data_IF_175440666521
#
_entry.id   IF_175440666521
#
_cell.length_a   1.000
_cell.length_b   1.000
_cell.length_c   1.000
_cell.angle_alpha   90.00
_cell.angle_beta   90.00
_cell.angle_gamma   90.00
#
_symmetry.space_group_name_H-M   'P 1'
#
loop_
_entity.id
_entity.type
_entity.pdbx_description
1 polymer ?
#
# COMPACT_ATOMS: atom_id res chain seq x y z
N UNK A 1 -7.54 28.89 15.35
CA UNK A 1 -6.78 27.93 13.50
C UNK A 1 -5.63 27.76 14.11
N UNK A 2 -4.90 27.82 15.36
CA UNK A 2 -3.35 26.73 15.52
C UNK A 2 -3.83 25.56 15.95
N UNK A 3 -4.88 25.77 16.82
CA UNK A 3 -5.74 24.25 17.32
C UNK A 3 -5.71 22.83 16.04
N UNK A 4 -6.31 23.59 14.82
CA UNK A 4 -6.64 22.44 13.66
C UNK A 4 -5.69 22.02 13.19
N UNK A 5 -4.59 23.00 12.71
CA UNK A 5 -2.94 22.79 12.17
C UNK A 5 -2.53 21.59 13.04
N UNK A 6 -2.48 21.83 14.24
CA UNK A 6 -1.54 20.99 15.43
C UNK A 6 -2.74 19.64 15.30
N UNK A 7 -3.96 19.80 15.42
CA UNK A 7 -4.46 18.40 15.43
C UNK A 7 -4.45 17.46 14.20
N UNK A 8 -3.74 18.45 12.70
CA UNK A 8 -3.83 17.61 11.72
C UNK A 8 -2.52 17.01 11.21
N UNK A 9 -1.30 17.94 12.11
CA UNK A 9 0.17 17.10 12.08
C UNK A 9 0.06 15.98 13.30
N UNK A 10 -0.80 16.25 14.08
CA UNK A 10 -0.56 14.87 14.78
C UNK A 10 -1.60 13.77 13.94
N UNK A 11 -2.90 13.71 13.22
CA UNK A 11 -3.19 12.43 12.83
C UNK A 11 -2.53 12.31 11.85
N UNK A 12 -1.38 13.07 10.95
CA UNK A 12 -0.57 12.50 10.17
C UNK A 12 0.56 11.96 10.29
N UNK A 13 1.11 11.97 11.69
CA UNK A 13 2.20 11.50 12.11
C UNK A 13 1.62 9.52 13.08
N UNK A 14 0.27 10.18 13.32
CA UNK A 14 -0.06 8.49 13.82
C UNK A 14 -0.22 7.54 12.65
N UNK A 15 -0.86 8.57 11.04
CA UNK A 15 -0.99 7.83 10.17
C UNK A 15 0.28 7.21 9.62
N UNK A 16 1.60 7.83 9.22
CA UNK A 16 3.05 7.74 9.18
C UNK A 16 3.15 6.52 9.74
N UNK A 17 3.72 6.69 11.36
CA UNK A 17 3.80 5.80 12.49
C UNK A 17 3.34 4.35 12.02
N UNK A 18 1.62 4.37 11.50
CA UNK A 18 0.84 3.39 10.90
C UNK A 18 1.47 2.60 9.58
N UNK A 19 1.66 3.35 8.83
CA UNK A 19 2.00 3.08 7.35
C UNK A 19 3.85 3.06 7.74
N UNK A 20 4.56 3.13 8.26
CA UNK A 20 6.11 2.17 7.87
C UNK A 20 6.23 1.14 8.86
N UNK A 21 5.15 1.42 10.36
CA UNK A 21 4.76 -0.31 11.13
C UNK A 21 4.75 -1.52 9.77
N UNK A 22 3.52 -0.72 9.28
CA UNK A 22 3.31 -1.72 8.53
C UNK A 22 4.07 -1.64 6.94
N UNK A 23 4.58 -0.84 6.42
CA UNK A 23 5.69 -1.00 5.73
C UNK A 23 7.15 -1.99 6.16
N UNK A 24 7.76 -1.79 7.51
CA UNK A 24 8.65 -2.64 8.09
C UNK A 24 8.14 -4.14 7.98
N UNK A 25 6.70 -4.46 8.73
CA UNK A 25 6.38 -5.80 8.16
C UNK A 25 6.09 -6.30 6.87
N UNK A 26 5.35 -5.50 5.82
CA UNK A 26 5.35 -5.93 4.48
C UNK A 26 6.61 -6.42 3.40
N UNK A 27 7.22 -5.12 3.64
CA UNK A 27 9.14 -5.43 2.85
C UNK A 27 9.52 -7.00 3.23
N UNK A 28 9.55 -7.12 4.25
CA UNK A 28 10.23 -8.78 4.47
C UNK A 28 9.54 -9.64 3.80
N UNK A 29 8.50 -9.41 4.59
CA UNK A 29 7.19 -10.79 3.65
C UNK A 29 6.54 -10.34 2.29
N UNK A 30 6.88 -9.41 1.82
CA UNK A 30 6.64 -9.23 0.20
C UNK A 30 7.16 -9.66 -0.87
N UNK A 31 8.74 -10.06 -0.54
CA UNK A 31 9.55 -10.82 -1.60
C UNK A 31 8.85 -12.47 -1.71
N UNK A 32 8.89 -13.09 -0.61
CA UNK A 32 8.34 -14.48 -0.33
C UNK A 32 6.84 -14.28 -1.27
N UNK A 33 6.12 -13.30 -0.21
CA UNK A 33 4.36 -13.88 -1.13
C UNK A 33 4.65 -13.38 -2.23
N UNK A 34 5.23 -12.73 -3.13
CA UNK A 34 5.33 -12.71 -4.82
C UNK A 34 6.10 -13.42 -5.32
N UNK A 35 7.22 -14.22 -4.83
CA UNK A 35 7.82 -15.90 -5.09
C UNK A 35 6.39 -16.96 -4.86
N UNK A 36 5.70 -16.80 -3.67
CA UNK A 36 4.81 -17.82 -3.41
C UNK A 36 3.81 -18.21 -4.48
N UNK A 37 3.17 -16.57 -4.88
CA UNK A 37 2.49 -16.23 -5.86
C UNK A 37 2.81 -17.16 -7.56
N UNK A 38 4.04 -16.86 -7.61
CA UNK A 38 4.59 -17.29 -9.15
C UNK A 38 4.52 -18.61 -9.03
N UNK A 39 4.54 -19.18 -8.03
CA UNK A 39 4.67 -20.94 -7.93
C UNK A 39 3.38 -21.38 -7.77
N UNK A 40 2.69 -20.53 -7.13
CA UNK A 40 1.12 -20.86 -7.18
C UNK A 40 0.25 -21.00 -8.73
N UNK A 41 0.76 -19.79 -9.08
CA UNK A 41 0.28 -19.69 -10.90
C UNK A 41 0.77 -20.91 -11.62
N UNK A 42 2.07 -21.18 -11.26
CA UNK A 42 2.67 -22.23 -12.41
C UNK A 42 1.90 -23.47 -11.72
N UNK A 43 1.79 -23.49 -10.75
CA UNK A 43 1.39 -25.14 -10.30
C UNK A 43 -0.56 -25.12 -10.80
N UNK A 44 -1.01 -24.50 -10.30
CA UNK A 44 -2.54 -24.32 -11.32
C UNK A 44 -2.44 -24.36 -12.45
N UNK A 45 -1.48 -23.84 -13.15
CA UNK A 45 -1.64 -23.75 -14.93
C UNK A 45 -1.37 -25.39 -15.03
N UNK A 46 -0.51 -26.28 -14.56
CA UNK A 46 -0.09 -27.18 -14.69
C UNK A 46 -0.90 -28.34 -14.45
N UNK A 47 -1.72 -28.26 -12.94
CA UNK A 47 -2.76 -28.93 -12.52
C UNK A 47 -3.64 -28.73 -13.50
N UNK A 48 -4.59 -27.70 -13.96
CA UNK A 48 -5.22 -27.68 -14.97
C UNK A 48 -4.68 -28.73 -16.37
N UNK A 49 -4.01 -28.59 -17.13
CA UNK A 49 -3.16 -29.14 -18.18
C UNK A 49 -3.18 -30.56 -17.86
N UNK A 50 -2.85 -30.99 -16.99
CA UNK A 50 -2.51 -32.48 -16.69
C UNK A 50 -3.60 -32.97 -15.81
N UNK A 51 -4.96 -32.45 -15.28
CA UNK A 51 -6.31 -32.77 -14.75
C UNK A 51 -7.60 -32.73 -14.71
N UNK A 52 -7.78 -31.90 -16.05
CA UNK A 52 -9.11 -31.30 -16.76
C UNK A 52 -9.67 -32.65 -17.13
N UNK A 53 -8.93 -33.30 -18.01
CA UNK A 53 -9.62 -34.36 -18.23
C UNK A 53 -9.85 -35.67 -17.60
N UNK A 54 -8.93 -35.56 -16.23
CA UNK A 54 -9.49 -36.92 -15.44
C UNK A 54 -10.22 -36.10 -14.61
N UNK A 55 -10.25 -34.97 -13.31
CA UNK A 55 -10.63 -34.62 -12.80
C UNK A 55 -11.25 -33.13 -12.92
N UNK A 56 -12.28 -32.58 -14.05
CA UNK A 56 -12.64 -31.60 -14.15
C UNK A 56 -12.56 -30.72 -13.07
N UNK A 57 -13.97 -30.76 -12.27
CA UNK A 57 -14.27 -30.03 -10.87
C UNK A 57 -12.98 -29.78 -10.17
N UNK A 58 -12.45 -30.79 -9.74
CA UNK A 58 -11.22 -30.62 -9.25
C UNK A 58 -10.46 -29.24 -9.82
N UNK A 59 -10.11 -29.62 -10.84
CA UNK A 59 -9.28 -28.92 -11.29
C UNK A 59 -9.72 -27.38 -11.89
N UNK A 60 -11.14 -27.08 -12.32
CA UNK A 60 -11.78 -25.98 -11.88
C UNK A 60 -11.92 -25.04 -10.33
N UNK A 61 -11.87 -26.30 -9.11
CA UNK A 61 -11.88 -25.56 -7.91
C UNK A 61 -10.41 -24.82 -7.74
N UNK A 62 -9.29 -25.23 -8.33
CA UNK A 62 -7.95 -24.94 -7.98
C UNK A 62 -8.03 -23.91 -8.94
N UNK A 63 -8.50 -23.87 -9.93
CA UNK A 63 -8.16 -23.01 -11.26
C UNK A 63 -9.29 -21.46 -10.44
N UNK A 64 -10.71 -21.35 -10.03
CA UNK A 64 -11.53 -20.13 -9.25
C UNK A 64 -10.38 -19.83 -7.78
N UNK A 65 -9.62 -20.82 -7.08
CA UNK A 65 -9.21 -20.46 -5.61
C UNK A 65 -7.89 -19.78 -6.47
N UNK A 66 -7.13 -20.11 -7.39
CA UNK A 66 -6.19 -19.09 -7.80
C UNK A 66 -6.44 -17.39 -8.30
N UNK A 67 -7.43 -17.98 -9.01
CA UNK A 67 -8.27 -16.23 -9.56
C UNK A 67 -8.59 -15.48 -8.30
N UNK A 68 -8.94 -16.14 -6.90
CA UNK A 68 -9.65 -15.26 -6.13
C UNK A 68 -7.80 -14.89 -5.45
N UNK A 69 -7.07 -15.61 -4.99
CA UNK A 69 -5.90 -15.10 -4.39
C UNK A 69 -4.92 -14.39 -5.05
N UNK A 70 -4.80 -14.26 -6.60
CA UNK A 70 -4.69 -13.27 -7.72
C UNK A 70 -5.21 -11.98 -7.16
N UNK A 71 -6.69 -12.28 -7.24
CA UNK A 71 -7.53 -11.09 -7.14
C UNK A 71 -7.50 -10.38 -5.76
N UNK A 72 -6.96 -11.19 -4.66
CA UNK A 72 -6.93 -10.50 -3.06
C UNK A 72 -5.53 -9.54 -3.08
N UNK A 73 -4.26 -9.81 -4.09
CA UNK A 73 -2.77 -9.27 -4.21
C UNK A 73 -3.21 -8.14 -4.81
N UNK A 74 -3.89 -8.22 -6.10
CA UNK A 74 -4.13 -6.89 -6.40
C UNK A 74 -4.82 -5.62 -6.08
N UNK A 75 -5.58 -6.20 -5.38
CA UNK A 75 -6.83 -5.54 -4.31
C UNK A 75 -5.90 -4.84 -3.72
N UNK A 76 -4.93 -5.88 -2.22
CA UNK A 76 -4.44 -5.08 -1.85
C UNK A 76 -2.97 -4.13 -2.20
N UNK A 77 -2.54 -4.22 -3.61
CA UNK A 77 -1.08 -3.53 -4.07
C UNK A 77 -2.33 -2.20 -4.69
N UNK A 78 -3.13 -2.47 -5.36
CA UNK A 78 -3.98 -1.13 -5.83
C UNK A 78 -4.22 0.06 -4.38
N UNK A 79 -4.54 -0.47 -3.25
CA UNK A 79 -4.57 0.06 -2.06
C UNK A 79 -3.75 0.54 -1.67
N UNK A 80 -2.32 0.12 -1.79
CA UNK A 80 -0.85 0.15 -1.51
C UNK A 80 -0.84 1.67 -2.04
N UNK A 81 -1.23 1.35 -3.66
CA UNK A 81 -0.73 2.16 -4.78
C UNK A 81 -1.32 3.77 -4.97
N UNK A 82 -2.38 3.86 -4.28
CA UNK A 82 -3.80 4.92 -3.70
C UNK A 82 -2.87 5.73 -2.87
N UNK A 83 -2.95 4.88 -1.88
CA UNK A 83 -2.51 5.43 -0.39
C UNK A 83 -1.40 6.34 -0.56
N UNK A 84 -0.04 5.46 -1.63
CA UNK A 84 1.27 6.75 -1.42
C UNK A 84 0.93 7.53 -2.38
N UNK A 85 -0.38 7.75 -3.62
CA UNK A 85 -0.43 8.53 -4.30
C UNK A 85 -1.33 9.90 -3.54
N UNK A 86 -1.67 9.14 -2.71
CA UNK A 86 -2.58 10.12 -1.83
C UNK A 86 -1.42 11.01 -1.09
N UNK A 87 -0.64 10.18 -0.46
CA UNK A 87 0.37 10.69 0.40
C UNK A 87 1.35 11.82 -0.97
N UNK A 88 1.80 11.52 -1.30
CA UNK A 88 2.59 12.50 -2.53
C UNK A 88 1.48 13.75 -2.49
N UNK A 89 0.26 13.83 -2.98
CA UNK A 89 -0.65 14.78 -3.43
C UNK A 89 -0.72 15.64 -2.20
N UNK A 90 -0.74 14.74 -1.11
CA UNK A 90 -0.50 15.61 -0.02
C UNK A 90 0.52 16.41 0.33
N UNK A 91 2.30 15.64 0.49
CA UNK A 91 2.85 16.23 0.43
C UNK A 91 3.15 17.60 -0.65
N UNK A 92 2.89 17.71 -1.71
CA UNK A 92 2.87 18.74 -2.59
C UNK A 92 2.25 20.12 -1.83
N UNK A 93 0.65 19.05 -1.46
CA UNK A 93 -0.47 20.65 -1.19
C UNK A 93 0.57 20.85 0.01
N UNK A 94 1.37 20.48 0.94
CA UNK A 94 1.83 20.79 2.11
C UNK A 94 2.87 22.08 2.00
N UNK A 95 3.76 21.11 0.94
CA UNK A 95 4.84 22.23 0.15
C UNK A 95 4.33 23.76 -0.59
N UNK A 96 3.66 23.75 -0.59
CA UNK A 96 2.93 25.05 -1.77
C UNK A 96 1.99 25.52 -0.46
N UNK A 97 1.62 25.49 0.35
CA UNK A 97 1.23 25.93 1.91
C UNK A 97 2.82 26.53 2.32
N UNK A 98 3.36 26.24 2.43
CA UNK A 98 5.22 25.91 3.30
C UNK A 98 5.43 27.56 2.35
N UNK A 99 5.82 27.46 1.33
CA UNK A 99 6.28 28.57 0.67
C UNK A 99 5.39 29.88 1.05
N UNK A 100 4.09 29.51 0.96
CA UNK A 100 3.32 31.17 0.81
C UNK A 100 2.90 31.61 2.13
N UNK A 101 3.14 30.96 3.61
CA UNK A 101 3.19 31.10 4.56
C UNK A 101 4.09 32.16 5.94
N UNK A 102 3.66 33.28 6.19
CA UNK A 102 4.28 34.41 6.81
C UNK A 102 4.51 33.78 8.35
N UNK A 103 3.64 32.91 8.37
CA UNK A 103 4.42 32.74 10.65
C UNK A 103 4.88 31.64 10.45
N UNK A 104 5.76 32.70 11.11
CA UNK A 104 7.07 31.47 11.63
C UNK A 104 6.89 30.06 12.16
N UNK A 105 6.33 30.24 13.33
CA UNK A 105 5.99 29.16 14.22
C UNK A 105 5.16 27.98 13.13
N UNK A 106 4.49 28.74 12.41
CA UNK A 106 3.44 27.24 11.43
C UNK A 106 4.13 26.48 10.32
N UNK A 107 5.44 27.42 9.91
CA UNK A 107 6.63 27.17 8.52
C UNK A 107 7.17 26.10 10.14
N UNK A 108 7.81 26.48 10.74
CA UNK A 108 8.51 25.25 11.35
C UNK A 108 8.18 24.09 11.86
N UNK A 109 7.23 23.84 12.11
CA UNK A 109 6.02 22.33 12.12
C UNK A 109 5.69 22.22 10.18
N UNK A 110 5.51 23.23 10.00
CA UNK A 110 5.35 22.26 7.94
C UNK A 110 6.64 21.88 7.68
N UNK A 111 7.79 22.68 7.77
CA UNK A 111 8.95 22.25 7.41
C UNK A 111 9.25 20.68 7.74
N UNK A 112 9.28 20.40 9.04
CA UNK A 112 9.31 19.35 9.48
C UNK A 112 8.62 17.86 8.94
N UNK A 113 7.55 18.39 8.43
CA UNK A 113 6.33 17.88 8.01
C UNK A 113 6.77 17.47 6.97
N UNK A 114 7.03 18.52 5.43
CA UNK A 114 7.81 18.38 4.28
C UNK A 114 8.46 17.53 4.68
N UNK A 115 9.57 17.50 4.92
CA UNK A 115 10.77 16.60 5.24
C UNK A 115 10.70 15.03 6.16
N UNK A 116 9.56 14.78 6.83
CA UNK A 116 8.98 13.79 6.66
C UNK A 116 8.14 12.77 5.33
N UNK A 117 7.47 13.54 4.49
CA UNK A 117 6.97 13.54 3.92
C UNK A 117 7.42 12.95 2.05
N UNK A 118 8.91 14.09 1.73
CA UNK A 118 9.85 13.38 1.03
C UNK A 118 10.91 12.92 1.52
#
# INVERSE_FOLDING_TARGET
MPNKIKVLVRVYDMLLQASNTTNRNFDIQLVPSLCNQLFLAAYILFYIYWMISEKPYSALCWAIWGILKILEVINFSAACHFASRELHVVGNSIHKVLIHNNNLAIRGELMMFSHRVL
#
